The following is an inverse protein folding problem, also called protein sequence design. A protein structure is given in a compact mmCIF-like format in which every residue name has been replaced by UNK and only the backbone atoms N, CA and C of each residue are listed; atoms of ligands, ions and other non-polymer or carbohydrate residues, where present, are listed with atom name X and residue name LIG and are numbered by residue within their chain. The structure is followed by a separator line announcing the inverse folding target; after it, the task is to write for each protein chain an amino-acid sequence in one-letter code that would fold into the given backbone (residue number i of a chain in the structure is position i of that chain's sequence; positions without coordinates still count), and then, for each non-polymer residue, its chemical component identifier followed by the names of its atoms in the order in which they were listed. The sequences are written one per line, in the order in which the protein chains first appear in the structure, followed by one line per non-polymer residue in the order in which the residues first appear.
data_IF_941785946880
#
_entry.id   IF_941785946880
#
_cell.length_a   1.000
_cell.length_b   1.000
_cell.length_c   1.000
_cell.angle_alpha   90.00
_cell.angle_beta   90.00
_cell.angle_gamma   90.00
#
_symmetry.space_group_name_H-M   'P 1'
#
loop_
_entity.id
_entity.type
_entity.pdbx_description
1 polymer ?
#
# COMPACT_ATOMS: atom_id res chain seq x y z
N UNK A 1 -9.55 25.52 15.40
CA UNK A 1 -10.24 24.00 15.48
C UNK A 1 -8.81 23.05 14.57
N UNK A 2 -8.10 22.41 15.53
CA UNK A 2 -7.14 21.14 14.71
C UNK A 2 -7.83 20.30 13.79
N UNK A 3 -7.86 20.23 12.73
CA UNK A 3 -8.42 19.24 11.97
C UNK A 3 -7.26 17.76 12.06
N UNK A 4 -8.31 17.04 13.03
CA UNK A 4 -7.14 15.74 12.48
C UNK A 4 -7.28 15.05 11.19
N UNK A 5 -6.30 15.39 10.53
CA UNK A 5 -5.77 14.67 9.29
C UNK A 5 -4.98 13.31 9.65
N UNK A 6 -5.66 12.25 9.43
CA UNK A 6 -5.36 11.17 9.14
C UNK A 6 -3.85 10.98 8.00
N UNK A 7 -2.78 11.01 7.87
CA UNK A 7 -1.73 10.22 7.04
C UNK A 7 -1.56 8.89 6.81
N UNK A 8 -0.94 9.06 5.39
CA UNK A 8 -0.68 7.67 5.02
C UNK A 8 0.57 7.98 5.01
N UNK A 9 2.06 6.94 5.54
CA UNK A 9 3.55 7.97 5.61
C UNK A 9 4.16 6.57 4.45
N UNK A 10 5.48 6.10 4.56
CA UNK A 10 6.05 5.35 3.78
C UNK A 10 5.62 3.61 3.48
N UNK A 11 5.80 3.05 2.89
CA UNK A 11 4.97 2.12 2.62
C UNK A 11 6.40 0.58 2.53
N UNK A 12 6.27 -0.03 3.43
CA UNK A 12 7.36 -1.22 3.84
C UNK A 12 7.10 -2.08 2.81
N UNK A 13 8.02 -3.62 2.67
CA UNK A 13 7.36 -4.50 2.34
C UNK A 13 8.10 -5.57 3.08
N UNK A 14 7.38 -6.49 3.32
CA UNK A 14 8.39 -7.91 4.43
C UNK A 14 8.20 -8.96 3.42
N UNK A 15 7.43 -9.38 2.81
CA UNK A 15 7.71 -10.31 1.63
C UNK A 15 8.09 -10.20 -0.01
N UNK A 16 8.64 -11.00 -0.27
CA UNK A 16 8.79 -11.56 -1.79
C UNK A 16 8.20 -11.87 -2.47
N UNK A 17 8.54 -11.91 -3.79
CA UNK A 17 7.96 -12.58 -4.49
C UNK A 17 7.50 -14.38 -4.38
N UNK A 18 6.07 -14.85 -5.19
CA UNK A 18 5.84 -16.00 -4.29
C UNK A 18 5.54 -16.49 -3.17
N UNK A 19 5.24 -15.35 -2.40
CA UNK A 19 4.92 -15.42 -1.04
C UNK A 19 3.12 -15.00 -0.70
N UNK A 20 2.81 -14.89 0.09
CA UNK A 20 1.13 -14.30 0.51
C UNK A 20 2.45 -12.88 1.07
N UNK A 21 1.61 -11.44 0.44
CA UNK A 21 1.66 -10.52 1.01
C UNK A 21 2.16 -10.08 2.11
N UNK A 22 2.97 -9.51 2.64
CA UNK A 22 3.17 -8.51 3.98
C UNK A 22 3.69 -7.71 3.69
N UNK A 23 2.91 -6.70 3.48
CA UNK A 23 3.54 -4.88 3.75
C UNK A 23 2.83 -3.96 4.72
N UNK A 24 3.72 -3.19 5.40
CA UNK A 24 3.42 -2.23 6.45
C UNK A 24 3.30 -0.83 5.37
N UNK A 25 2.23 -0.11 5.82
CA UNK A 25 2.61 1.65 5.72
C UNK A 25 2.30 2.49 6.69
N UNK A 26 3.10 3.37 7.31
CA UNK A 26 3.23 4.25 8.47
C UNK A 26 1.83 4.99 8.21
N UNK A 27 0.98 4.73 9.70
CA UNK A 27 -0.08 5.37 9.76
C UNK A 27 0.57 7.05 10.49
N UNK A 28 0.53 8.45 10.03
CA UNK A 28 1.08 9.48 10.59
C UNK A 28 -0.07 10.49 10.87
N UNK A 29 -0.25 10.92 12.03
CA UNK A 29 -1.19 11.92 12.55
C UNK A 29 -2.74 11.32 12.75
N UNK A 30 -2.26 10.13 13.43
CA UNK A 30 -3.57 9.49 13.89
C UNK A 30 -3.95 9.68 15.32
N UNK A 31 -2.97 10.46 15.76
CA UNK A 31 -3.29 11.10 17.42
C UNK A 31 -4.40 11.30 17.73
N UNK A 32 -5.41 10.60 18.12
CA UNK A 32 -7.10 11.18 18.93
C UNK A 32 -7.43 10.39 17.79
N UNK A 33 -7.37 9.74 16.83
CA UNK A 33 -8.04 8.93 15.99
C UNK A 33 -7.98 7.38 17.00
N UNK A 34 -9.27 6.49 17.46
CA UNK A 34 -9.01 5.38 17.72
C UNK A 34 -9.41 4.33 16.70
N UNK A 35 -8.53 2.92 17.26
CA UNK A 35 -8.43 2.37 15.85
C UNK A 35 -9.44 2.01 15.04
N UNK A 36 -11.02 1.67 16.09
CA UNK A 36 -12.14 1.52 15.34
C UNK A 36 -12.84 2.34 13.80
N UNK A 37 -12.38 4.04 14.45
CA UNK A 37 -12.81 4.44 13.77
C UNK A 37 -11.86 4.96 12.36
N UNK A 38 -10.76 4.33 12.13
CA UNK A 38 -10.01 4.62 11.13
C UNK A 38 -9.95 3.01 9.85
N UNK A 39 -10.71 3.10 9.00
CA UNK A 39 -11.34 2.37 8.12
C UNK A 39 -10.50 1.95 7.10
N UNK A 40 -9.14 1.84 7.06
CA UNK A 40 -8.66 1.14 5.95
C UNK A 40 -9.03 0.34 4.74
N UNK A 41 -9.01 0.45 3.28
CA UNK A 41 -9.46 -0.58 2.13
C UNK A 41 -8.98 -0.35 0.93
N UNK A 42 -9.07 -1.00 -0.02
CA UNK A 42 -8.67 -0.74 -0.88
C UNK A 42 -9.69 0.41 -1.43
N UNK A 43 -9.35 0.95 -2.28
CA UNK A 43 -9.86 2.35 -3.32
C UNK A 43 -10.90 1.43 -3.87
N UNK A 44 -11.86 2.22 -4.24
CA UNK A 44 -13.11 1.79 -5.58
C UNK A 44 -12.68 1.96 -6.44
N UNK A 45 -13.38 0.99 -7.42
CA UNK A 45 -13.10 0.87 -9.07
C UNK A 45 -12.93 2.17 -9.57
N UNK A 46 -14.11 3.10 -9.11
CA UNK A 46 -14.18 4.30 -9.80
C UNK A 46 -12.79 5.18 -9.57
N UNK A 47 -12.05 5.02 -8.29
CA UNK A 47 -10.90 5.67 -8.25
C UNK A 47 -10.09 4.90 -8.79
N UNK A 48 -9.96 3.68 -9.09
CA UNK A 48 -8.93 3.22 -9.84
C UNK A 48 -8.96 3.90 -11.48
N UNK A 49 -9.93 3.66 -11.42
CA UNK A 49 -10.38 4.22 -12.85
C UNK A 49 -10.39 6.20 -13.09
N UNK A 50 -10.21 6.70 -12.27
CA UNK A 50 -10.09 8.17 -12.42
C UNK A 50 -8.53 8.33 -11.78
N UNK A 51 -7.62 7.42 -11.31
CA UNK A 51 -6.36 7.45 -11.26
C UNK A 51 -5.71 7.12 -12.93
N UNK A 52 -6.08 6.54 -13.80
CA UNK A 52 -5.51 5.56 -14.37
C UNK A 52 -5.03 4.35 -14.35
N UNK A 53 -5.24 3.75 -13.11
CA UNK A 53 -4.57 2.24 -12.48
C UNK A 53 -5.64 1.56 -12.48
N UNK A 54 -4.74 0.00 -13.47
CA UNK A 54 -5.79 -0.84 -13.48
C UNK A 54 -5.86 -1.90 -11.78
N UNK A 55 -7.30 -2.18 -11.88
CA UNK A 55 -7.57 -2.80 -10.92
C UNK A 55 -7.23 -4.44 -10.63
N UNK A 56 -6.02 -4.98 -10.56
CA UNK A 56 -5.83 -6.58 -10.74
C UNK A 56 -6.45 -7.25 -9.70
N UNK A 57 -7.16 -8.14 -10.04
CA UNK A 57 -8.09 -9.41 -9.48
C UNK A 57 -6.98 -9.59 -8.31
N UNK A 58 -6.00 -9.85 -8.16
CA UNK A 58 -5.45 -10.14 -6.56
C UNK A 58 -5.79 -9.28 -5.92
N UNK A 59 -5.54 -7.58 -5.80
CA UNK A 59 -6.33 -6.40 -5.28
C UNK A 59 -7.46 -6.86 -3.98
N UNK A 60 -8.25 -7.85 -4.77
CA UNK A 60 -9.39 -7.70 -3.51
C UNK A 60 -8.69 -9.13 -3.35
N UNK A 61 -7.88 -9.98 -2.73
CA UNK A 61 -7.55 -11.30 -1.56
C UNK A 61 -6.39 -10.28 -0.31
N UNK A 62 -6.62 -8.80 -0.41
CA UNK A 62 -5.69 -7.99 0.61
C UNK A 62 -6.61 -7.50 1.44
N UNK A 63 -5.81 -8.12 2.43
CA UNK A 63 -6.41 -7.67 3.73
C UNK A 63 -6.10 -6.19 4.43
N UNK A 64 -6.56 -5.28 4.99
CA UNK A 64 -5.80 -3.95 5.64
C UNK A 64 -6.17 -3.62 7.20
N UNK A 65 -5.43 -4.31 7.81
CA UNK A 65 -5.34 -4.23 9.84
C UNK A 65 -4.91 -3.05 10.21
N UNK A 66 -5.53 -2.11 11.11
CA UNK A 66 -4.48 -1.35 11.87
C UNK A 66 -3.78 -2.05 12.70
N UNK A 67 -2.60 -1.96 13.32
CA UNK A 67 -1.93 -2.48 14.14
C UNK A 67 -0.89 -1.58 14.76
N UNK A 68 -0.59 -1.98 16.28
CA UNK A 68 0.67 -1.31 16.29
C UNK A 68 2.23 -2.29 16.08
N UNK A 69 2.85 -2.03 15.09
CA UNK A 69 4.28 -2.74 14.91
C UNK A 69 5.27 -3.02 16.41
N UNK A 70 6.06 -3.84 16.06
CA UNK A 70 7.10 -4.33 17.51
C UNK A 70 7.84 -3.11 17.78
N UNK A 71 7.74 -1.99 16.51
CA UNK A 71 8.56 -1.06 16.93
C UNK A 71 7.97 0.17 17.55
N UNK A 72 6.71 0.02 18.13
CA UNK A 72 5.58 0.88 18.91
C UNK A 72 4.96 1.25 18.00
N UNK A 73 5.06 1.68 16.57
CA UNK A 73 4.74 2.84 15.48
C UNK A 73 3.31 2.11 14.81
N UNK A 74 2.03 3.02 14.92
CA UNK A 74 1.14 2.91 13.95
C UNK A 74 1.08 2.88 12.81
N UNK A 75 0.86 0.99 12.08
CA UNK A 75 1.14 1.13 10.86
C UNK A 75 -0.48 0.05 10.26
N UNK A 76 -0.81 0.36 9.22
CA UNK A 76 -1.53 -0.21 8.62
C UNK A 76 -0.91 -1.41 7.66
N UNK A 77 -0.94 -2.47 8.44
CA UNK A 77 -0.78 -3.84 7.73
C UNK A 77 -1.39 -4.51 6.56
N UNK A 78 -1.08 -5.01 5.62
CA UNK A 78 -1.46 -5.19 4.35
C UNK A 78 -0.63 -6.38 4.19
N UNK A 79 -1.89 -7.76 4.13
CA UNK A 79 -1.37 -8.90 3.93
C UNK A 79 -2.86 -9.67 2.99
N UNK A 80 -1.80 -10.99 1.93
CA UNK A 80 -2.74 -11.03 1.73
C UNK A 80 -2.27 -13.16 2.22
N UNK A 81 -4.40 -13.60 1.30
CA UNK A 81 -4.21 -14.99 1.60
C UNK A 81 -3.32 -16.16 0.68
N UNK A 82 -3.38 -15.76 -0.71
CA UNK A 82 -2.56 -16.21 -1.77
C UNK A 82 -1.40 -15.64 -1.69
N UNK A 83 -0.24 -16.38 -2.96
CA UNK A 83 0.94 -15.66 -2.82
C UNK A 83 0.33 -15.01 -3.75
N UNK A 84 1.56 -14.25 -4.20
CA UNK A 84 1.79 -12.55 -4.88
C UNK A 84 2.59 -12.89 -6.08
N UNK A 85 2.44 -13.39 -7.05
CA UNK A 85 2.98 -13.68 -8.89
C UNK A 85 3.70 -12.70 -9.23
N UNK A 86 2.62 -10.78 -8.90
CA UNK A 86 2.87 -9.80 -9.70
C UNK A 86 4.75 -9.56 -9.23
N UNK A 87 5.19 -9.35 -10.00
CA UNK A 87 6.64 -8.62 -10.05
C UNK A 87 6.50 -6.82 -8.97
N UNK A 88 5.85 -6.44 -10.21
CA UNK A 88 5.41 -5.06 -10.12
C UNK A 88 3.58 -5.38 -9.25
N UNK A 89 3.45 -4.25 -8.15
CA UNK A 89 1.91 -4.16 -7.95
C UNK A 89 1.64 -2.61 -7.28
N UNK A 90 0.56 -1.90 -7.87
CA UNK A 90 0.05 -0.76 -7.72
C UNK A 90 -1.35 -0.87 -7.11
N UNK A 91 -1.66 -0.27 -6.35
CA UNK A 91 -2.82 -0.24 -5.34
C UNK A 91 -2.97 1.31 -5.31
N UNK A 92 -3.97 1.56 -5.10
CA UNK A 92 -4.88 2.93 -4.38
C UNK A 92 -5.22 2.32 -2.75
N UNK A 93 -4.85 2.84 -1.95
CA UNK A 93 -5.17 2.72 -0.42
C UNK A 93 -6.00 3.95 0.05
N UNK A 94 -7.00 3.57 -0.08
CA UNK A 94 -8.64 4.43 1.15
C UNK A 94 -8.44 4.51 2.61
N UNK A 95 -7.88 5.36 2.96
CA UNK A 95 -8.96 5.41 4.52
C UNK A 95 -9.88 6.28 4.78
N UNK A 96 -10.72 6.27 5.84
CA UNK A 96 -12.00 7.21 6.60
C UNK A 96 -11.72 6.80 7.81
N UNK A 97 -12.27 8.22 8.01
CA UNK A 97 -12.35 8.55 9.12
C UNK A 97 -13.49 9.93 9.73
N UNK A 98 -13.50 10.08 10.70
CA UNK A 98 -15.02 10.46 10.69
C UNK A 98 -15.45 12.50 10.43
N UNK A 99 -14.06 12.69 10.41
CA UNK A 99 -13.57 13.77 9.79
C UNK A 99 -13.19 14.33 8.13
N UNK A 100 -13.01 13.07 7.45
CA UNK A 100 -12.11 12.84 6.35
C UNK A 100 -11.87 12.00 5.41
N UNK A 101 -11.44 11.70 4.47
CA UNK A 101 -10.98 10.49 3.40
C UNK A 101 -9.71 10.87 2.94
N UNK A 102 -9.20 9.96 3.15
CA UNK A 102 -7.61 10.08 2.46
C UNK A 102 -7.29 9.13 1.39
N UNK A 103 -7.13 9.40 -0.03
CA UNK A 103 -6.61 8.08 -0.92
C UNK A 103 -5.25 8.45 -0.97
N UNK A 104 -4.38 7.01 -1.28
CA UNK A 104 -3.09 7.00 -1.81
C UNK A 104 -2.74 6.42 -2.56
N UNK A 105 -2.09 6.54 -3.71
CA UNK A 105 -1.45 5.11 -4.63
C UNK A 105 -0.24 4.95 -3.87
N UNK A 106 -0.07 3.72 -4.09
CA UNK A 106 1.11 2.80 -3.94
C UNK A 106 1.93 2.31 -4.65
N UNK A 107 2.91 1.92 -4.68
CA UNK A 107 3.77 1.21 -6.03
C UNK A 107 4.99 -0.04 -4.91
N UNK A 108 4.62 -1.32 -5.10
CA UNK A 108 5.29 -2.34 -4.94
C UNK A 108 5.87 -3.14 -5.45
N UNK A 109 7.16 -3.04 -5.32
CA UNK A 109 8.19 -4.19 -6.47
C UNK A 109 8.91 -5.43 -5.34
N UNK A 110 8.21 -6.43 -5.76
CA UNK A 110 8.47 -8.33 -5.22
C UNK A 110 9.66 -9.05 -5.62
N UNK A 111 9.74 -8.18 -6.99
CA UNK A 111 11.01 -8.71 -7.89
C UNK A 111 11.59 -7.96 -8.71
N UNK A 112 12.55 -6.88 -8.33
CA UNK A 112 12.85 -5.85 -8.98
C UNK A 112 13.80 -6.16 -10.75
N UNK A 113 13.61 -5.97 -11.58
CA UNK A 113 14.32 -6.54 -12.64
C UNK A 113 15.75 -6.67 -12.25
N UNK A 114 16.45 -7.04 -12.34
CA UNK A 114 17.42 -7.92 -12.38
C UNK A 114 18.56 -6.57 -13.69
N UNK A 115 18.61 -5.52 -12.91
CA UNK A 115 19.39 -4.41 -14.33
C UNK A 115 20.81 -5.04 -14.83
N UNK A 116 21.14 -5.81 -15.49
CA UNK A 116 22.08 -6.02 -15.85
C UNK A 116 22.68 -5.05 -16.51
N UNK A 117 23.71 -4.40 -16.06
CA UNK A 117 24.17 -2.74 -16.76
C UNK A 117 24.77 -3.28 -18.40
N UNK A 118 24.55 -4.45 -18.83
CA UNK A 118 24.61 -4.52 -20.72
C UNK A 118 23.80 -4.22 -21.57
N UNK A 119 22.43 -3.67 -20.98
CA UNK A 119 21.71 -2.86 -21.84
C UNK A 119 21.91 -1.22 -21.89
N UNK A 120 22.42 -1.04 -21.14
CA UNK A 120 23.15 0.77 -21.55
C UNK A 120 24.09 0.99 -21.88
N UNK A 121 25.25 0.04 -22.68
CA UNK A 121 26.08 -0.34 -23.80
C UNK A 121 25.66 -0.30 -24.96
N UNK A 122 24.62 -0.75 -25.55
CA UNK A 122 24.08 -1.20 -26.81
C UNK A 122 23.01 0.45 -27.03
N UNK A 123 22.85 1.15 -26.73
CA UNK A 123 22.38 2.50 -27.35
C UNK A 123 23.45 3.33 -27.70
N UNK A 124 24.77 3.52 -27.34
CA UNK A 124 25.75 4.33 -27.67
C UNK A 124 26.41 3.62 -28.74
N UNK A 125 26.04 2.71 -29.29
CA UNK A 125 27.05 2.21 -30.57
C UNK A 125 25.93 2.52 -31.64
#
# INVERSE_FOLDING_TARGET
GMAQALGLGELSVKSTLNQPLVAEIELTEAQGLNAAQVVPSLATTADFAQAGVTRQAFLNDLTFTPVINASGKSVLRITSSKPVREPYVKFLVQVLWPNGRLLREYSLLLDPPKFSPEAAAAAAA
#
